data_IF_131081173926
#
_entry.id   IF_131081173926
#
_cell.length_a   1.000
_cell.length_b   1.000
_cell.length_c   1.000
_cell.angle_alpha   90.00
_cell.angle_beta   90.00
_cell.angle_gamma   90.00
#
_symmetry.space_group_name_H-M   'P 1'
#
loop_
_entity.id
_entity.type
_entity.pdbx_description
1 polymer ?
#
# COMPACT_ATOMS: atom_id res chain seq x y z
N UNK A 1 12.41 1.56 7.67
CA UNK A 1 12.18 0.81 6.77
C UNK A 1 10.83 1.67 5.54
N UNK A 2 9.86 2.37 6.66
CA UNK A 2 8.37 2.67 5.88
C UNK A 2 9.39 4.27 5.19
N UNK A 3 10.53 4.95 5.48
CA UNK A 3 11.13 5.97 5.15
C UNK A 3 11.87 5.73 3.83
N UNK A 4 12.43 4.48 3.55
CA UNK A 4 13.25 3.76 2.48
C UNK A 4 12.47 3.58 1.43
N UNK A 5 11.09 2.90 1.81
CA UNK A 5 10.03 2.31 0.72
C UNK A 5 9.72 3.90 0.36
N UNK A 6 9.26 5.32 1.16
CA UNK A 6 8.65 6.09 0.81
C UNK A 6 10.10 6.92 -0.39
N UNK A 7 11.28 7.34 -0.17
CA UNK A 7 11.75 7.76 -1.00
C UNK A 7 12.55 6.66 -2.20
N UNK A 8 12.29 5.09 -2.04
CA UNK A 8 12.35 4.25 -3.26
C UNK A 8 10.87 4.38 -4.17
N UNK A 9 9.77 4.58 -3.26
CA UNK A 9 9.03 5.13 -4.77
C UNK A 9 8.32 6.33 -4.97
N UNK A 10 9.10 7.46 -4.41
CA UNK A 10 8.78 8.41 -5.08
C UNK A 10 9.94 8.82 -6.39
N UNK A 11 11.18 7.96 -5.82
CA UNK A 11 11.96 8.12 -6.96
C UNK A 11 11.88 7.21 -8.11
N UNK A 12 10.93 6.04 -7.86
CA UNK A 12 10.34 5.37 -9.12
C UNK A 12 9.17 5.88 -9.96
N UNK A 13 8.07 6.37 -8.94
CA UNK A 13 7.13 7.61 -9.38
C UNK A 13 7.30 8.72 -10.58
N UNK A 14 8.52 9.16 -10.16
CA UNK A 14 8.94 10.54 -10.98
C UNK A 14 9.64 9.87 -12.16
N UNK A 15 10.33 8.90 -12.02
CA UNK A 15 10.67 7.78 -13.58
C UNK A 15 9.74 7.57 -14.14
N UNK A 16 8.57 7.01 -13.41
CA UNK A 16 7.82 6.27 -14.37
C UNK A 16 6.75 7.84 -15.54
N UNK A 17 6.41 8.67 -13.81
CA UNK A 17 5.44 9.96 -14.90
C UNK A 17 6.79 10.69 -16.17
N UNK A 18 8.15 10.83 -16.15
CA UNK A 18 8.61 11.44 -17.13
C UNK A 18 9.21 10.22 -18.33
N UNK A 19 8.60 9.07 -18.00
CA UNK A 19 8.40 7.97 -19.14
C UNK A 19 7.47 7.51 -19.49
N UNK A 20 6.10 8.62 -19.49
CA UNK A 20 5.07 8.27 -19.59
C UNK A 20 4.61 9.32 -21.07
N UNK A 21 4.12 8.79 -22.02
CA UNK A 21 3.45 9.57 -22.77
C UNK A 21 2.51 10.55 -22.81
N UNK A 22 1.58 10.05 -21.38
CA UNK A 22 0.90 11.87 -20.77
C UNK A 22 0.92 11.17 -19.53
N UNK A 23 2.07 12.15 -18.83
CA UNK A 23 2.41 12.35 -17.43
C UNK A 23 1.17 12.87 -16.41
N UNK A 24 -0.27 13.36 -16.72
CA UNK A 24 -1.29 13.97 -15.88
C UNK A 24 -2.41 12.44 -16.02
N UNK A 25 -2.65 11.44 -16.89
CA UNK A 25 -2.88 10.31 -17.02
C UNK A 25 -2.41 9.34 -16.39
N UNK A 26 -1.10 9.06 -16.23
CA UNK A 26 -0.25 8.60 -15.09
C UNK A 26 0.12 9.03 -13.51
N UNK A 27 -0.08 9.97 -13.55
CA UNK A 27 -0.11 10.69 -12.72
C UNK A 27 -1.47 10.04 -11.56
N UNK A 28 -2.60 10.30 -12.45
CA UNK A 28 -4.02 9.88 -12.14
C UNK A 28 -3.81 8.62 -11.99
N UNK A 29 -3.50 7.71 -13.22
CA UNK A 29 -3.76 6.08 -12.17
C UNK A 29 -2.90 5.58 -10.92
N UNK A 30 -1.54 6.77 -10.67
CA UNK A 30 -0.79 6.60 -9.50
C UNK A 30 -1.28 7.17 -8.17
N UNK A 31 -2.20 8.15 -8.44
CA UNK A 31 -2.97 8.41 -6.67
C UNK A 31 -4.50 7.03 -6.84
N UNK A 32 -4.74 6.67 -8.18
CA UNK A 32 -6.04 6.14 -7.82
C UNK A 32 -5.24 4.50 -7.28
N UNK A 33 -4.40 4.31 -7.51
CA UNK A 33 -4.05 3.08 -7.35
C UNK A 33 -2.88 2.51 -6.23
N UNK A 34 -2.24 4.31 -5.70
CA UNK A 34 -1.76 4.23 -4.24
C UNK A 34 -2.86 4.01 -3.50
N UNK A 35 -4.36 5.08 -3.28
CA UNK A 35 -5.09 5.00 -2.76
C UNK A 35 -6.08 3.19 -2.58
N UNK A 36 -5.96 2.80 -4.13
CA UNK A 36 -6.68 1.44 -3.54
C UNK A 36 -5.53 0.77 -3.04
N UNK A 37 -4.62 0.69 -2.87
CA UNK A 37 -4.09 -0.31 -2.61
C UNK A 37 -3.82 -0.05 -0.97
N UNK A 38 -3.56 0.91 -0.66
CA UNK A 38 -4.05 1.36 0.89
C UNK A 38 -5.29 1.36 1.46
N UNK A 39 -6.08 1.50 0.78
CA UNK A 39 -7.63 1.04 1.07
C UNK A 39 -7.47 -0.36 1.46
N UNK A 40 -7.04 -1.20 0.36
CA UNK A 40 -7.21 -2.61 -0.04
C UNK A 40 -6.11 -2.84 1.30
N UNK A 41 -5.40 -2.82 1.56
CA UNK A 41 -4.44 -2.71 2.90
C UNK A 41 -4.91 -2.63 3.90
N UNK A 42 -6.09 -1.90 4.07
CA UNK A 42 -6.35 -1.93 5.97
C UNK A 42 -8.27 -2.83 5.63
N UNK A 43 -8.84 -2.54 4.80
CA UNK A 43 -10.02 -2.89 4.60
C UNK A 43 -10.43 -3.85 4.84
N UNK A 44 -9.03 -5.02 4.13
CA UNK A 44 -9.23 -6.61 3.75
C UNK A 44 -9.06 -7.55 5.65
N UNK A 45 -7.91 -6.78 6.35
CA UNK A 45 -7.83 -7.41 7.02
C UNK A 45 -8.51 -7.72 8.18
N UNK A 46 -9.30 -6.59 8.18
CA UNK A 46 -10.42 -5.46 9.56
C UNK A 46 -11.71 -6.60 8.87
N UNK A 47 -11.90 -7.23 7.55
CA UNK A 47 -12.72 -8.17 6.87
C UNK A 47 -12.45 -9.11 7.23
N UNK A 48 -11.65 -9.76 7.48
CA UNK A 48 -11.29 -11.45 7.71
C UNK A 48 -11.48 -11.52 8.63
N UNK A 49 -10.97 -10.65 10.06
CA UNK A 49 -11.67 -10.66 11.21
C UNK A 49 -12.89 -10.51 12.10
N UNK A 50 -13.62 -9.75 10.82
CA UNK A 50 -14.55 -9.29 11.45
C UNK A 50 -16.05 -9.94 12.07
N UNK A 51 -16.41 -9.09 13.37
CA UNK A 51 -17.48 -10.20 14.28
C UNK A 51 -16.69 -11.33 15.01
N UNK A 52 -15.09 -11.66 14.70
CA UNK A 52 -14.36 -11.67 15.62
C UNK A 52 -13.61 -11.08 17.00
N UNK A 53 -13.25 -11.70 18.13
CA UNK A 53 -12.97 -11.45 19.11
C UNK A 53 -10.80 -11.49 18.61
N UNK A 54 -10.51 -10.70 18.71
CA UNK A 54 -8.79 -10.97 18.38
C UNK A 54 -8.11 -9.99 19.33
N UNK A 55 -6.99 -10.45 19.05
CA UNK A 55 -5.46 -9.84 20.39
C UNK A 55 -5.55 -8.26 19.02
N UNK A 56 -5.21 -7.57 19.63
CA UNK A 56 -5.65 -5.93 19.43
C UNK A 56 -3.63 -5.66 18.99
N UNK A 57 -2.79 -6.08 19.87
CA UNK A 57 -1.39 -6.11 18.96
C UNK A 57 -1.10 -7.15 18.20
N UNK A 58 -1.57 -8.06 18.34
CA UNK A 58 -0.93 -9.41 17.41
C UNK A 58 -1.88 -9.31 15.98
N UNK A 59 -3.21 -8.99 15.50
CA UNK A 59 -3.51 -8.20 14.70
C UNK A 59 -2.82 -7.02 14.10
N UNK A 60 -2.49 -6.02 14.93
CA UNK A 60 -1.81 -4.94 14.38
C UNK A 60 -0.48 -5.32 13.86
N UNK A 61 0.59 -6.12 14.27
CA UNK A 61 1.48 -6.55 14.18
C UNK A 61 1.63 -7.39 12.88
N UNK A 62 0.75 -8.35 12.97
CA UNK A 62 0.58 -9.51 11.61
C UNK A 62 0.03 -8.82 10.45
N UNK A 63 -0.80 -7.66 10.67
CA UNK A 63 -1.16 -6.94 9.31
C UNK A 63 -0.18 -6.04 9.12
N UNK A 64 0.41 -5.52 9.73
CA UNK A 64 1.80 -4.77 9.31
C UNK A 64 2.44 -5.47 8.40
N UNK A 65 3.17 -6.61 9.13
CA UNK A 65 4.03 -7.49 8.59
C UNK A 65 3.81 -7.77 7.22
N UNK A 66 2.48 -8.55 7.14
CA UNK A 66 1.95 -9.28 5.82
C UNK A 66 2.10 -7.58 4.89
N UNK A 67 1.24 -6.97 5.03
CA UNK A 67 0.82 -5.99 4.22
C UNK A 67 2.56 -5.60 3.50
N UNK A 68 3.15 -4.94 4.61
CA UNK A 68 4.97 -4.87 4.15
C UNK A 68 5.66 -5.34 3.41
N UNK A 69 5.59 -6.84 3.59
CA UNK A 69 5.98 -7.76 3.12
C UNK A 69 5.57 -8.22 1.38
N UNK A 70 4.07 -8.11 1.39
CA UNK A 70 3.36 -8.32 0.01
C UNK A 70 3.85 -6.81 -0.79
N UNK A 71 3.33 -5.59 -0.29
CA UNK A 71 4.16 -4.22 -1.14
C UNK A 71 5.39 -4.46 -1.62
N UNK A 72 5.80 -4.74 -0.39
CA UNK A 72 8.14 -4.55 -0.73
C UNK A 72 7.94 -5.54 -2.23
N UNK A 73 7.45 -6.88 -1.86
CA UNK A 73 7.51 -7.95 -2.68
C UNK A 73 7.13 -7.30 -4.15
N UNK A 74 5.78 -7.25 -4.39
CA UNK A 74 5.22 -6.79 -5.35
C UNK A 74 6.32 -5.45 -6.05
N UNK A 75 6.70 -4.23 -5.30
CA UNK A 75 6.82 -3.04 -5.62
C UNK A 75 8.52 -3.08 -6.42
N UNK A 76 9.16 -5.02 -5.38
CA UNK A 76 10.59 -4.83 -6.13
C UNK A 76 10.57 -5.65 -7.29
N UNK A 77 9.27 -6.53 -7.92
CA UNK A 77 9.35 -7.21 -8.72
C UNK A 77 8.96 -6.30 -10.19
N UNK A 78 8.13 -5.30 -9.60
CA UNK A 78 7.69 -3.93 -10.80
C UNK A 78 8.46 -3.19 -10.90
N UNK A 79 9.16 -3.03 -9.72
CA UNK A 79 10.52 -2.38 -10.21
C UNK A 79 11.58 -2.79 -10.81
N UNK A 80 12.11 -3.35 -10.94
CA UNK A 80 12.79 -4.43 -11.79
C UNK A 80 12.21 -4.80 -13.30
N UNK A 81 11.10 -4.93 -13.23
CA UNK A 81 10.37 -4.88 -14.39
C UNK A 81 10.61 -3.49 -15.35
N UNK A 82 10.29 -2.59 -14.39
CA UNK A 82 10.26 -1.34 -14.98
C UNK A 82 11.78 -0.77 -15.41
N UNK A 83 12.56 -1.34 -14.89
CA UNK A 83 14.19 -1.20 -15.08
C UNK A 83 14.74 -1.66 -16.10
N UNK A 84 14.20 -2.81 -16.62
CA UNK A 84 14.41 -3.57 -17.79
C UNK A 84 13.34 -3.37 -18.94
N UNK A 85 12.01 -2.70 -18.89
CA UNK A 85 11.47 -2.06 -20.14
C UNK A 85 11.39 -0.84 -20.31
N UNK A 86 11.61 -0.42 -19.09
CA UNK A 86 11.25 1.22 -19.25
C UNK A 86 9.64 2.06 -19.60
N UNK A 87 8.81 0.16 -19.44
CA UNK A 87 7.27 0.77 -19.26
C UNK A 87 7.19 1.32 -18.66
N UNK A 88 6.40 2.72 -18.42
CA UNK A 88 5.69 3.83 -17.54
C UNK A 88 4.72 2.68 -16.73
N UNK A 89 3.68 2.11 -16.99
CA UNK A 89 3.08 1.17 -16.39
C UNK A 89 3.49 0.61 -15.05
N UNK A 90 4.93 0.01 -15.36
CA UNK A 90 5.25 -0.79 -14.71
C UNK A 90 5.96 -0.09 -13.18
N UNK A 91 6.12 0.96 -13.74
CA UNK A 91 6.64 2.16 -12.63
C UNK A 91 5.89 2.66 -12.03
N UNK A 92 4.81 2.96 -12.64
CA UNK A 92 3.64 3.70 -11.91
C UNK A 92 2.84 2.52 -10.87
N UNK A 93 2.71 1.16 -11.13
CA UNK A 93 2.65 0.24 -10.33
C UNK A 93 3.16 -0.01 -9.07
N UNK A 94 4.95 -0.49 -9.41
CA UNK A 94 5.63 -0.22 -8.42
C UNK A 94 5.79 0.82 -7.64
N UNK A 95 5.72 1.92 -7.87
CA UNK A 95 5.36 2.88 -7.08
C UNK A 95 4.32 3.18 -6.14
N UNK A 96 3.32 2.44 -7.04
CA UNK A 96 1.88 2.51 -5.92
C UNK A 96 1.81 1.54 -4.47
N UNK A 97 2.65 0.38 -5.32
CA UNK A 97 2.54 -0.56 -4.12
C UNK A 97 3.78 -0.35 -3.33
N UNK A 98 4.45 0.88 -3.69
CA UNK A 98 5.79 1.32 -2.62
C UNK A 98 5.33 2.29 -1.42
N UNK A 99 4.21 3.00 -1.97
CA UNK A 99 4.20 4.35 -1.70
C UNK A 99 2.81 3.57 -0.81
N UNK A 100 1.75 3.10 -1.36
CA UNK A 100 0.25 2.83 -0.60
C UNK A 100 1.13 1.77 1.06
N UNK A 101 2.44 1.03 0.47
CA UNK A 101 2.60 0.08 1.92
C UNK A 101 3.57 1.26 2.69
N UNK A 102 3.89 1.99 2.59
CA UNK A 102 4.74 3.66 3.27
C UNK A 102 3.59 4.47 4.00
N UNK A 103 2.35 4.32 3.22
CA UNK A 103 1.21 5.24 3.80
C UNK A 103 0.49 4.14 4.87
N UNK A 104 1.20 3.09 5.06
CA UNK A 104 0.04 2.12 5.60
C UNK A 104 -0.30 2.14 7.07
N UNK A 105 1.25 2.54 8.02
CA UNK A 105 0.76 3.15 9.30
C UNK A 105 -0.34 4.51 9.52
N UNK A 106 0.30 5.29 8.84
CA UNK A 106 -0.61 6.62 8.79
C UNK A 106 -2.02 6.27 8.39
N UNK A 107 -2.31 5.20 7.75
CA UNK A 107 -3.72 4.93 7.29
C UNK A 107 -4.52 4.22 8.11
N UNK A 108 -3.86 3.44 8.53
CA UNK A 108 -3.91 2.58 10.09
C UNK A 108 -4.70 3.46 10.97
N UNK A 109 -3.80 4.58 11.29
CA UNK A 109 -4.00 5.21 12.77
C UNK A 109 -5.43 5.75 12.36
N UNK A 110 -5.68 6.35 11.06
CA UNK A 110 -6.79 7.66 10.82
C UNK A 110 -7.95 6.94 10.75
N UNK A 111 -7.81 5.52 9.94
CA UNK A 111 -9.15 4.82 9.80
C UNK A 111 -9.48 3.50 10.78
N UNK A 112 -8.61 2.66 11.56
CA UNK A 112 -8.69 2.15 12.35
C UNK A 112 -10.14 1.22 13.19
N UNK A 113 -9.96 3.13 14.33
CA UNK A 113 -11.63 3.51 15.04
C UNK A 113 -12.73 3.45 14.34
N UNK A 114 -12.65 3.53 12.79
CA UNK A 114 -14.15 3.61 11.88
C UNK A 114 -14.29 2.03 11.08
N UNK A 115 -13.20 1.68 10.97
CA UNK A 115 -13.14 0.09 10.37
C UNK A 115 -13.64 -1.25 11.72
N UNK A 116 -12.67 -0.59 12.62
CA UNK A 116 -13.44 -1.36 13.84
C UNK A 116 -15.05 -1.54 14.16
N UNK A 117 -15.71 -0.39 13.98
CA UNK A 117 -17.17 -0.23 13.99
C UNK A 117 -17.70 -0.66 13.13
N UNK A 118 -17.48 -0.39 11.81
CA UNK A 118 -17.86 -1.23 10.74
C UNK A 118 -18.51 -3.11 10.24
N UNK A 119 -17.00 -3.27 11.15
CA UNK A 119 -16.67 -4.94 11.07
C UNK A 119 -16.60 -5.12 12.19
N UNK A 120 -16.93 -4.72 12.81
CA UNK A 120 -18.07 -5.10 14.56
C UNK A 120 -16.42 -5.87 15.37
N UNK A 121 -15.15 -5.40 15.21
CA UNK A 121 -14.07 -6.44 15.64
C UNK A 121 -14.31 -6.32 16.90
N UNK A 122 -14.09 -6.87 17.99
CA UNK A 122 -13.77 -7.17 19.24
C UNK A 122 -12.46 -7.05 19.96
N UNK A 123 -11.80 -6.21 20.40
CA UNK A 123 -10.45 -6.35 20.79
C UNK A 123 -9.94 -6.84 22.33
N UNK A 124 -9.49 -7.73 22.11
CA UNK A 124 -8.72 -7.84 23.49
C UNK A 124 -7.05 -7.37 23.59
N UNK A 125 -6.97 -6.89 24.57
CA UNK A 125 -5.83 -5.86 24.70
C UNK A 125 -5.33 -6.99 26.11
#
# INVERSE_FOLDING_TARGET
MFVGFATTGIATAVRALHAAPDALQALGQLVALTALASGAAIVVPFAVVATQRVSAFGFCFLTILAVSTVAVAAGALLHERFAATREARHGVFAAACLLGGASFPVTWFAFAHTLERWFHVQWSY
#
